data_IF_277826468878
#
_entry.id   IF_277826468878
#
_cell.length_a   1.000
_cell.length_b   1.000
_cell.length_c   1.000
_cell.angle_alpha   90.00
_cell.angle_beta   90.00
_cell.angle_gamma   90.00
#
_symmetry.space_group_name_H-M   'P 1'
#
loop_
_entity.id
_entity.type
_entity.pdbx_description
1 polymer ?
#
# COMPACT_ATOMS: atom_id res chain seq x y z
N UNK A 1 0.25 -0.22 -4.90
CA UNK A 1 1.09 -1.20 -5.60
C UNK A 1 -0.32 -1.13 -7.01
N UNK A 2 -1.77 -1.19 -6.77
CA UNK A 2 -2.52 -1.99 -7.61
C UNK A 2 -2.21 -0.71 -8.65
N UNK A 3 -2.78 0.85 -8.46
CA UNK A 3 -2.63 1.55 -8.57
C UNK A 3 -1.21 2.10 -9.86
N UNK A 4 -0.70 2.08 -8.63
CA UNK A 4 1.48 2.02 -9.36
C UNK A 4 1.11 1.38 -10.88
N UNK A 5 0.62 0.03 -10.73
CA UNK A 5 0.76 -1.18 -11.93
C UNK A 5 -0.31 -0.67 -13.09
N UNK A 6 -1.58 -0.03 -12.76
CA UNK A 6 -2.35 0.88 -13.77
C UNK A 6 -1.98 2.07 -14.58
N UNK A 7 -0.97 2.77 -13.42
CA UNK A 7 -0.29 3.90 -14.32
C UNK A 7 0.86 3.18 -15.48
N UNK A 8 1.62 2.36 -14.72
CA UNK A 8 2.59 2.45 -15.36
C UNK A 8 2.06 1.34 -16.60
N UNK A 9 1.15 0.49 -16.40
CA UNK A 9 0.69 -0.41 -17.88
C UNK A 9 -0.13 0.73 -18.77
N UNK A 10 -0.57 2.01 -18.29
CA UNK A 10 -1.35 3.13 -19.16
C UNK A 10 -2.72 2.05 -19.15
N UNK A 11 -3.08 1.37 -18.24
CA UNK A 11 -4.68 0.70 -18.34
C UNK A 11 -5.54 1.95 -17.61
N UNK A 12 -5.25 2.83 -16.93
CA UNK A 12 -6.17 4.31 -16.08
C UNK A 12 -4.83 5.47 -16.38
N UNK A 13 -6.16 6.44 -17.17
CA UNK A 13 -5.81 7.49 -17.10
C UNK A 13 -5.72 8.52 -16.18
N UNK A 14 -6.81 8.39 -14.64
CA UNK A 14 -6.71 9.08 -13.33
C UNK A 14 -7.23 7.91 -12.46
N UNK A 15 -6.76 7.83 -11.42
CA UNK A 15 -7.01 6.49 -10.64
C UNK A 15 -7.70 7.46 -9.43
N UNK A 16 -7.95 7.08 -8.55
CA UNK A 16 -8.61 8.03 -7.40
C UNK A 16 -9.04 6.73 -6.76
N UNK A 17 -8.22 7.16 -5.31
CA UNK A 17 -8.34 6.13 -4.23
C UNK A 17 -8.98 6.46 -2.86
N UNK A 18 -10.28 5.57 -2.35
CA UNK A 18 -11.03 6.17 -1.45
C UNK A 18 -10.39 4.97 -0.26
N UNK A 19 -9.77 5.89 0.68
CA UNK A 19 -9.69 5.58 1.88
C UNK A 19 -10.66 5.79 3.30
N UNK A 20 -11.26 4.82 3.80
CA UNK A 20 -11.79 5.18 5.11
C UNK A 20 -11.31 5.98 6.26
N UNK A 21 -10.21 5.79 6.35
CA UNK A 21 -9.31 6.44 7.66
C UNK A 21 -8.65 7.67 6.97
N UNK A 22 -7.97 8.21 8.20
CA UNK A 22 -7.03 9.52 8.06
C UNK A 22 -6.04 9.55 7.77
N UNK A 23 -5.78 8.05 6.99
CA UNK A 23 -4.41 7.90 6.57
C UNK A 23 -4.27 6.87 5.92
N UNK A 24 -3.00 6.77 4.97
CA UNK A 24 -2.55 5.63 4.61
C UNK A 24 -2.24 4.66 5.20
N UNK A 25 -2.63 2.92 4.78
CA UNK A 25 -1.45 1.82 5.58
C UNK A 25 -2.57 1.11 6.11
N UNK A 26 -3.81 1.27 6.49
CA UNK A 26 -4.42 0.12 6.99
C UNK A 26 -3.98 -0.71 8.36
N UNK A 27 -3.67 -2.11 7.43
CA UNK A 27 -2.75 -2.67 9.13
C UNK A 27 -0.99 -2.51 9.14
N UNK A 28 -0.49 -2.12 8.22
CA UNK A 28 0.82 -1.48 7.68
C UNK A 28 0.71 0.08 8.23
N UNK A 29 -0.12 0.43 9.16
CA UNK A 29 -0.06 2.07 9.56
C UNK A 29 0.97 2.78 10.52
N UNK A 30 1.39 3.21 10.42
CA UNK A 30 2.86 4.31 11.30
C UNK A 30 2.22 5.60 11.90
N UNK A 31 2.38 5.53 13.06
CA UNK A 31 1.88 7.18 13.73
C UNK A 31 3.55 7.55 13.87
N UNK A 32 3.46 9.30 13.68
CA UNK A 32 4.81 9.81 14.10
C UNK A 32 4.58 10.25 15.81
N UNK A 33 5.01 10.83 15.94
CA UNK A 33 5.10 11.25 17.41
C UNK A 33 4.88 12.69 17.46
N UNK A 34 4.62 13.45 18.26
CA UNK A 34 3.62 15.15 18.50
C UNK A 34 5.04 15.88 17.58
N UNK A 35 6.43 15.54 18.20
CA UNK A 35 7.45 16.19 17.96
C UNK A 35 8.33 15.86 16.51
N UNK A 36 7.60 14.61 15.74
CA UNK A 36 8.20 14.36 15.02
C UNK A 36 9.71 13.18 14.45
N UNK A 37 10.11 12.97 16.11
CA UNK A 37 11.28 12.25 16.24
C UNK A 37 11.26 11.13 16.06
N UNK A 38 9.98 10.29 16.61
CA UNK A 38 10.13 8.88 16.02
C UNK A 38 8.65 8.25 15.03
N UNK A 39 8.85 7.37 14.26
CA UNK A 39 7.78 6.51 13.77
C UNK A 39 7.42 5.55 14.57
N UNK A 40 6.30 5.06 14.78
CA UNK A 40 5.61 3.95 15.52
C UNK A 40 4.88 3.39 14.52
N UNK A 41 5.12 1.54 14.33
CA UNK A 41 4.53 1.12 13.64
C UNK A 41 3.19 0.28 14.71
N UNK A 42 1.90 0.86 13.89
CA UNK A 42 1.28 0.40 14.82
C UNK A 42 0.42 -1.71 14.10
N UNK A 43 0.70 -1.90 13.18
CA UNK A 43 0.57 -3.07 13.24
C UNK A 43 1.78 -4.03 12.68
N UNK A 44 1.76 -4.03 11.10
CA UNK A 44 3.26 -4.50 10.57
C UNK A 44 4.72 -4.05 10.87
N UNK A 45 5.53 -4.55 11.29
CA UNK A 45 6.58 -3.99 11.90
C UNK A 45 8.01 -4.40 10.80
N UNK A 46 7.43 -5.42 9.96
CA UNK A 46 8.90 -5.69 9.30
C UNK A 46 7.83 -6.70 8.04
N UNK A 47 8.97 -6.89 7.09
CA UNK A 47 8.19 -7.55 5.58
C UNK A 47 9.30 -8.74 5.71
N UNK A 48 8.74 -10.08 5.86
CA UNK A 48 9.23 -11.24 5.10
C UNK A 48 9.39 -11.51 3.68
N UNK A 49 10.58 -11.72 3.08
CA UNK A 49 10.82 -12.46 1.70
C UNK A 49 10.98 -13.02 1.68
N UNK A 50 10.33 -14.49 2.03
CA UNK A 50 10.91 -15.78 1.70
C UNK A 50 10.74 -15.93 0.11
N UNK A 51 12.11 -17.15 -0.10
CA UNK A 51 12.16 -17.28 -1.32
C UNK A 51 11.13 -17.34 -2.45
N UNK A 52 10.17 -17.67 -2.40
CA UNK A 52 9.10 -18.08 -3.08
C UNK A 52 8.18 -16.47 -3.49
N UNK A 53 8.51 -15.47 -2.41
CA UNK A 53 8.07 -14.29 -2.67
C UNK A 53 9.38 -13.56 -3.05
N UNK A 54 10.39 -13.70 -3.34
CA UNK A 54 11.82 -12.99 -3.77
C UNK A 54 11.35 -13.53 -5.57
N UNK A 55 11.28 -14.66 -5.79
CA UNK A 55 11.29 -14.96 -7.02
C UNK A 55 9.79 -14.39 -7.25
N UNK A 56 8.69 -14.17 -7.06
CA UNK A 56 7.41 -13.52 -7.53
C UNK A 56 7.40 -12.35 -7.65
N UNK A 57 8.28 -11.46 -6.58
CA UNK A 57 8.00 -9.98 -6.31
C UNK A 57 9.43 -9.60 -6.07
N UNK A 58 10.43 -9.93 -6.28
CA UNK A 58 11.74 -9.38 -6.14
C UNK A 58 11.84 -8.16 -6.63
N UNK A 59 11.18 -7.81 -7.74
CA UNK A 59 11.43 -6.21 -8.67
C UNK A 59 10.82 -5.34 -7.46
N UNK A 60 9.83 -5.55 -6.90
CA UNK A 60 9.06 -4.68 -5.86
C UNK A 60 10.20 -4.53 -4.76
N UNK A 61 10.88 -5.86 -4.20
CA UNK A 61 11.78 -5.90 -3.02
C UNK A 61 13.05 -4.75 -3.47
N UNK A 62 13.13 -4.82 -4.75
CA UNK A 62 14.65 -3.81 -5.32
C UNK A 62 13.81 -2.67 -5.45
N UNK A 63 12.60 -2.25 -5.94
CA UNK A 63 12.22 -1.07 -6.19
C UNK A 63 12.64 -0.36 -5.11
N UNK A 64 11.89 -0.93 -3.72
CA UNK A 64 11.82 -0.41 -2.60
C UNK A 64 12.92 0.01 -1.80
N UNK A 65 13.73 -0.89 -2.23
CA UNK A 65 14.89 -0.74 -1.64
C UNK A 65 15.85 0.19 -1.97
N UNK A 66 15.94 0.43 -2.99
CA UNK A 66 16.59 1.71 -4.22
C UNK A 66 16.03 2.52 -3.68
N UNK A 67 15.01 2.68 -3.50
CA UNK A 67 14.32 3.95 -2.90
C UNK A 67 14.28 4.32 -1.49
N UNK A 68 15.25 3.23 -0.98
CA UNK A 68 15.06 3.88 0.73
C UNK A 68 14.22 3.13 1.28
N UNK A 69 12.81 3.03 0.74
CA UNK A 69 11.46 2.80 1.27
C UNK A 69 11.98 1.62 2.25
N UNK A 70 12.59 0.60 2.11
CA UNK A 70 12.69 -0.60 2.44
C UNK A 70 14.35 -0.19 3.09
N UNK A 71 14.47 -1.76 4.05
CA UNK A 71 16.13 -1.72 4.38
C UNK A 71 15.71 -3.19 4.66
N UNK A 72 16.89 -4.01 4.66
CA UNK A 72 17.30 -5.27 4.84
C UNK A 72 17.38 -4.71 6.43
N UNK A 73 17.10 -5.53 7.33
CA UNK A 73 16.77 -5.86 9.00
C UNK A 73 18.48 -6.34 9.13
N UNK A 74 19.46 -5.58 9.58
CA UNK A 74 20.51 -6.28 10.07
C UNK A 74 20.00 -7.40 11.13
N UNK A 75 21.06 -8.04 11.05
CA UNK A 75 21.08 -9.49 11.93
C UNK A 75 21.13 -9.33 13.88
N UNK A 76 20.15 -7.87 14.18
CA UNK A 76 20.05 -8.22 15.58
C UNK A 76 19.03 -9.68 15.49
N UNK A 77 19.57 -10.19 16.70
CA UNK A 77 18.91 -11.14 17.48
C UNK A 77 17.77 -10.82 17.65
N UNK A 78 16.34 -10.98 17.65
CA UNK A 78 15.03 -10.29 17.95
C UNK A 78 14.67 -11.76 18.86
N UNK A 79 14.24 -11.37 19.94
CA UNK A 79 13.62 -12.45 20.68
C UNK A 79 12.16 -12.61 19.84
N UNK A 80 11.54 -14.22 19.81
CA UNK A 80 9.94 -14.20 19.03
C UNK A 80 10.84 -14.39 17.66
N UNK A 81 11.52 -13.80 16.83
CA UNK A 81 11.56 -13.78 15.88
C UNK A 81 11.37 -15.23 14.76
N UNK A 82 10.85 -15.13 13.79
CA UNK A 82 10.23 -16.14 13.31
C UNK A 82 11.10 -16.51 12.21
N UNK A 83 12.52 -16.68 11.86
CA UNK A 83 13.28 -16.45 10.96
C UNK A 83 13.99 -18.26 10.20
N UNK A 84 13.22 -18.18 8.66
CA UNK A 84 13.32 -19.66 8.19
C UNK A 84 15.30 -19.18 7.67
N UNK A 85 15.77 -20.43 7.18
CA UNK A 85 17.24 -20.33 6.60
C UNK A 85 16.29 -19.63 5.06
N UNK A 86 17.15 -18.65 4.41
CA UNK A 86 16.99 -18.30 3.40
C UNK A 86 15.76 -17.16 2.97
N UNK A 87 15.23 -16.69 3.89
CA UNK A 87 14.49 -15.35 3.99
C UNK A 87 15.58 -14.49 4.49
N UNK A 88 14.60 -13.07 3.93
CA UNK A 88 14.96 -12.11 4.45
C UNK A 88 14.20 -10.95 4.76
N UNK A 89 14.19 -10.36 6.07
CA UNK A 89 13.25 -9.65 6.68
C UNK A 89 14.17 -7.96 6.31
N UNK A 90 13.07 -7.37 5.99
CA UNK A 90 12.91 -6.17 5.58
C UNK A 90 12.33 -5.04 6.98
N UNK A 91 12.83 -3.85 6.89
CA UNK A 91 12.04 -2.79 7.69
C UNK A 91 11.84 -1.86 7.09
N UNK A 92 10.61 -0.89 7.35
CA UNK A 92 10.66 0.51 6.67
C UNK A 92 10.91 1.71 7.40
N UNK A 93 12.32 2.16 7.64
CA UNK A 93 12.87 2.97 8.17
C UNK A 93 11.82 4.68 8.33
N UNK A 94 10.75 4.34 7.56
CA UNK A 94 9.74 5.49 7.77
C UNK A 94 8.84 5.12 8.24
N UNK A 95 8.89 3.93 8.83
CA UNK A 95 7.27 3.24 9.18
C UNK A 95 6.64 2.85 7.85
N UNK A 96 6.30 1.54 8.28
CA UNK A 96 5.32 0.65 7.43
C UNK A 96 4.41 1.01 6.50
N UNK A 97 3.54 2.38 6.32
CA UNK A 97 3.12 2.82 5.71
C UNK A 97 3.91 3.81 4.75
N UNK A 98 4.84 4.10 5.01
CA UNK A 98 5.70 4.53 3.92
C UNK A 98 5.57 3.54 2.43
N UNK A 99 5.58 2.19 2.62
CA UNK A 99 4.94 1.49 1.25
C UNK A 99 4.38 1.84 0.74
N UNK A 100 3.19 1.61 1.19
CA UNK A 100 1.45 2.19 0.58
C UNK A 100 1.49 4.03 -0.04
N UNK A 101 2.53 4.94 0.79
CA UNK A 101 2.71 5.93 0.43
C UNK A 101 3.17 6.07 -0.81
N UNK A 102 4.36 5.62 -1.00
CA UNK A 102 5.23 5.20 -2.23
C UNK A 102 4.42 4.74 -3.31
N UNK A 103 3.86 3.93 -3.83
CA UNK A 103 2.91 3.45 -4.54
C UNK A 103 1.92 4.43 -5.06
N UNK A 104 1.31 4.75 -4.05
CA UNK A 104 0.21 6.01 -4.30
C UNK A 104 0.77 7.04 -4.86
N UNK A 105 2.09 7.94 -4.50
CA UNK A 105 2.81 9.07 -5.14
C UNK A 105 3.13 8.37 -6.49
N UNK A 106 4.10 7.15 -6.61
CA UNK A 106 3.98 6.42 -8.09
C UNK A 106 3.34 6.31 -9.15
N UNK A 107 1.83 6.20 -8.89
CA UNK A 107 0.78 6.35 -9.48
C UNK A 107 0.08 7.75 -9.47
N UNK A 108 0.26 8.68 -9.20
CA UNK A 108 -0.02 10.18 -9.45
C UNK A 108 -1.27 9.67 -8.96
N UNK A 109 -2.00 9.08 -7.90
CA UNK A 109 -3.91 8.98 -7.62
C UNK A 109 -3.58 9.90 -6.82
N UNK A 110 -5.15 10.39 -6.65
CA UNK A 110 -5.62 11.40 -5.50
C UNK A 110 -6.55 10.34 -4.73
N UNK A 111 -5.82 11.17 -3.38
CA UNK A 111 -6.17 10.21 -2.50
C UNK A 111 -7.25 10.86 -1.76
N UNK A 112 -8.89 10.49 -1.77
CA UNK A 112 -9.92 10.85 -0.63
C UNK A 112 -9.80 10.24 0.63
N UNK A 113 -9.51 10.69 1.59
CA UNK A 113 -9.47 10.36 3.55
C UNK A 113 -11.47 10.23 3.28
N UNK A 114 -11.29 9.63 4.47
CA UNK A 114 -13.11 9.59 5.51
C UNK A 114 -13.94 8.66 4.26
N UNK A 115 -13.43 8.43 2.94
CA UNK A 115 -14.50 7.87 2.10
C UNK A 115 -14.68 5.91 2.22
N UNK A 116 -15.82 5.75 2.89
CA UNK A 116 -15.94 4.34 3.18
C UNK A 116 -17.25 4.01 2.23
N UNK A 117 -16.43 3.16 0.76
CA UNK A 117 -17.09 2.11 0.19
C UNK A 117 -18.21 1.55 0.79
N UNK A 118 -19.50 1.98 0.26
CA UNK A 118 -20.65 0.72 0.93
C UNK A 118 -20.91 -0.29 -0.15
N UNK A 119 -21.62 -0.12 -1.35
CA UNK A 119 -21.71 -0.40 -2.89
C UNK A 119 -20.93 -0.50 -3.78
N UNK A 120 -20.75 -1.56 -4.50
CA UNK A 120 -20.25 -1.61 -5.98
C UNK A 120 -21.12 -2.19 -6.56
N UNK A 121 -22.40 -1.64 -7.90
CA UNK A 121 -22.62 -2.20 -8.53
C UNK A 121 -22.28 -1.62 -9.88
N UNK A 122 -22.62 -3.27 -10.66
CA UNK A 122 -22.53 -2.74 -12.19
C UNK A 122 -24.00 -2.37 -13.15
N UNK A 123 -23.63 -1.36 -13.96
CA UNK A 123 -24.92 -0.74 -14.63
C UNK A 123 -25.26 -1.84 -15.52
N UNK A 124 -26.66 -2.45 -15.85
CA UNK A 124 -28.11 -3.04 -16.45
C UNK A 124 -26.89 -3.40 -17.91
N UNK A 125 -26.00 -2.61 -18.48
CA UNK A 125 -25.84 -2.72 -19.45
C UNK A 125 -24.28 -3.28 -19.74
N UNK A 126 -23.65 -3.29 -18.52
CA UNK A 126 -22.29 -3.83 -17.93
C UNK A 126 -21.33 -3.20 -17.73
N UNK A 127 -21.29 -2.08 -18.41
CA UNK A 127 -20.26 -1.06 -19.42
C UNK A 127 -19.02 -0.59 -18.22
N UNK A 128 -20.25 -0.18 -17.29
CA UNK A 128 -19.79 0.46 -16.00
C UNK A 128 -20.12 0.26 -14.77
N UNK A 129 -19.09 0.54 -13.79
CA UNK A 129 -19.59 0.47 -12.65
C UNK A 129 -20.10 1.73 -11.44
N UNK A 130 -21.10 1.56 -10.35
CA UNK A 130 -21.20 2.49 -9.17
C UNK A 130 -20.69 2.01 -7.91
N UNK A 131 -20.04 3.20 -7.55
CA UNK A 131 -19.58 2.94 -6.17
C UNK A 131 -20.03 3.87 -5.38
N UNK A 132 -20.87 3.51 -4.23
CA UNK A 132 -21.02 4.81 -3.57
C UNK A 132 -20.24 4.51 -1.57
N UNK A 133 -21.12 5.90 -1.27
CA UNK A 133 -19.87 6.24 0.35
C UNK A 133 -21.26 5.82 1.12
N UNK A 134 -20.80 6.65 2.22
CA UNK A 134 -21.95 6.62 3.37
C UNK A 134 -22.61 7.96 3.14
N UNK A 135 -21.92 8.84 2.16
CA UNK A 135 -22.77 10.24 2.02
C UNK A 135 -22.93 10.10 0.54
N UNK A 136 -23.63 9.23 -0.22
CA UNK A 136 -24.03 9.04 -1.60
C UNK A 136 -23.19 10.21 -2.45
N UNK A 137 -22.03 9.55 -2.86
CA UNK A 137 -21.24 10.26 -3.56
C UNK A 137 -21.01 8.94 -4.51
N UNK A 138 -20.98 9.27 -6.25
CA UNK A 138 -20.96 8.40 -6.79
C UNK A 138 -19.59 8.31 -7.64
N UNK A 139 -19.09 7.50 -8.04
CA UNK A 139 -18.09 7.53 -8.70
C UNK A 139 -18.44 6.46 -9.69
N UNK A 140 -18.34 6.88 -11.04
CA UNK A 140 -18.82 6.03 -11.92
C UNK A 140 -17.79 5.66 -12.82
N UNK A 141 -17.01 4.41 -12.90
CA UNK A 141 -16.20 3.85 -13.81
C UNK A 141 -16.26 2.90 -14.97
N UNK A 142 -15.99 3.77 -16.20
CA UNK A 142 -16.60 3.15 -17.20
C UNK A 142 -15.32 1.96 -17.62
N UNK A 143 -15.79 0.63 -17.91
CA UNK A 143 -14.88 -0.24 -18.80
C UNK A 143 -14.97 -0.13 -20.45
N UNK A 144 -13.61 0.12 -20.62
CA UNK A 144 -13.09 0.26 -21.98
C UNK A 144 -12.73 -0.99 -22.52
#
# INVERSE_FOLDING_TARGET
>A
MTCALLKRMSIAKEVVVWEKSRGVGGRMSSSGTRTGDCVVDLGAQYVTATQDYVTKHGKFYEELTAAGVLKEMETVKIDGERHKSGDTNFVAPAGMASIAKHFIEQSGASVEFGRRARSVERNDDGTAWTVTDEVKYYIHIESN
#
